data_IF_899016850121
#
_entry.id   IF_899016850121
#
_cell.length_a   1.000
_cell.length_b   1.000
_cell.length_c   1.000
_cell.angle_alpha   90.00
_cell.angle_beta   90.00
_cell.angle_gamma   90.00
#
_symmetry.space_group_name_H-M   'P 1'
#
loop_
_entity.id
_entity.type
_entity.pdbx_description
1 polymer ?
#
# COMPACT_ATOMS: atom_id res chain seq x y z
N UNK A 1 -11.50 39.79 -2.41
CA UNK A 1 -13.11 39.13 -2.62
C UNK A 1 -13.14 38.77 -4.15
N UNK A 2 -12.97 37.36 -4.46
CA UNK A 2 -13.88 36.97 -5.54
C UNK A 2 -14.28 35.42 -5.26
N UNK A 3 -15.57 35.27 -5.01
CA UNK A 3 -16.27 34.11 -4.55
C UNK A 3 -16.24 33.18 -5.88
N UNK A 4 -15.31 32.49 -5.82
CA UNK A 4 -15.63 31.08 -6.78
C UNK A 4 -16.91 30.56 -6.69
N UNK A 5 -18.16 30.15 -7.28
CA UNK A 5 -19.55 29.74 -7.40
C UNK A 5 -18.94 28.43 -7.27
N UNK A 6 -19.27 27.74 -6.05
CA UNK A 6 -19.52 26.29 -6.16
C UNK A 6 -20.27 25.52 -7.12
N UNK A 7 -20.17 25.25 -8.26
CA UNK A 7 -21.47 23.94 -8.61
C UNK A 7 -21.16 22.90 -8.24
N UNK A 8 -21.73 22.18 -7.11
CA UNK A 8 -21.64 21.26 -6.63
C UNK A 8 -22.38 20.04 -8.00
N UNK A 9 -21.81 19.35 -8.80
CA UNK A 9 -21.89 18.35 -9.41
C UNK A 9 -21.73 17.08 -8.62
N UNK A 10 -22.70 16.60 -8.07
CA UNK A 10 -23.03 15.31 -7.97
C UNK A 10 -22.02 14.84 -7.18
N UNK A 11 -21.71 14.40 -5.81
CA UNK A 11 -21.13 13.29 -4.96
C UNK A 11 -19.77 12.84 -5.12
N UNK A 12 -18.93 13.78 -5.23
CA UNK A 12 -17.40 13.60 -5.05
C UNK A 12 -17.44 13.40 -3.32
N UNK A 13 -16.78 11.81 -3.13
CA UNK A 13 -15.78 11.79 -1.70
C UNK A 13 -14.35 12.23 -2.45
N UNK A 14 -13.80 13.51 -2.52
CA UNK A 14 -12.33 13.56 -3.04
C UNK A 14 -12.11 14.31 -1.41
N UNK A 15 -10.97 13.98 -1.13
CA UNK A 15 -10.23 13.78 0.22
C UNK A 15 -9.05 14.88 -0.05
N UNK A 16 -9.97 16.49 -0.41
CA UNK A 16 -8.78 17.67 -0.22
C UNK A 16 -7.98 17.57 0.97
N UNK A 17 -6.24 17.36 0.49
CA UNK A 17 -5.55 17.83 1.58
C UNK A 17 -5.40 18.94 2.12
N UNK A 18 -4.53 19.24 3.08
CA UNK A 18 -4.34 20.88 2.83
C UNK A 18 -2.98 21.58 1.84
N UNK A 19 -2.61 20.62 1.32
CA UNK A 19 -1.90 20.57 0.41
C UNK A 19 -2.28 20.94 -0.95
N UNK A 20 -3.67 20.06 -1.54
CA UNK A 20 -4.44 20.50 -2.40
C UNK A 20 -4.10 19.22 -3.47
N UNK A 21 -3.68 17.84 -3.16
CA UNK A 21 -4.07 16.61 -3.49
C UNK A 21 -5.23 15.94 -3.21
N UNK A 22 -5.62 15.27 -3.88
CA UNK A 22 -6.96 14.35 -4.19
C UNK A 22 -6.61 13.26 -4.95
N UNK A 23 -7.84 12.38 -3.72
CA UNK A 23 -7.84 10.86 -3.34
C UNK A 23 -9.64 10.87 -4.23
N UNK A 24 -9.98 9.85 -5.26
CA UNK A 24 -10.83 9.43 -5.65
C UNK A 24 -11.09 8.15 -5.12
N UNK A 25 -12.23 8.11 -4.58
CA UNK A 25 -12.50 6.97 -3.86
C UNK A 25 -14.36 6.34 -3.96
N UNK A 26 -14.39 6.82 -5.06
CA UNK A 26 -16.67 7.03 -5.17
C UNK A 26 -16.21 6.57 -6.70
N UNK A 27 -16.48 5.33 -7.35
CA UNK A 27 -17.11 5.27 -8.95
C UNK A 27 -18.04 6.42 -9.35
N UNK A 28 -17.60 6.66 -10.78
CA UNK A 28 -18.20 7.73 -11.07
C UNK A 28 -17.84 8.90 -11.11
N UNK A 29 -17.33 9.35 -10.19
CA UNK A 29 -16.50 11.20 -9.69
C UNK A 29 -15.82 11.45 -10.72
N UNK A 30 -16.35 12.60 -10.95
CA UNK A 30 -15.76 13.68 -11.52
C UNK A 30 -15.14 14.81 -11.01
N UNK A 31 -13.50 14.85 -11.38
CA UNK A 31 -12.91 16.38 -10.30
C UNK A 31 -12.75 17.17 -11.97
N UNK A 32 -13.58 18.06 -12.04
CA UNK A 32 -13.16 19.62 -12.74
C UNK A 32 -12.94 20.50 -12.86
N UNK A 33 -12.54 21.20 -13.36
CA UNK A 33 -11.96 22.48 -13.63
C UNK A 33 -10.82 22.73 -12.30
N UNK A 34 -10.05 22.02 -11.68
CA UNK A 34 -9.44 22.14 -10.58
C UNK A 34 -7.78 22.63 -11.07
N UNK A 35 -7.78 23.68 -10.26
CA UNK A 35 -5.61 23.67 -9.89
C UNK A 35 -5.17 22.80 -8.64
N UNK A 36 -4.51 21.71 -9.10
CA UNK A 36 -4.29 20.97 -8.12
C UNK A 36 -2.53 20.70 -7.85
N UNK A 37 -2.63 21.33 -6.60
CA UNK A 37 -0.77 21.16 -6.09
C UNK A 37 -0.72 19.87 -5.33
N UNK A 38 -0.47 18.69 -6.34
CA UNK A 38 -0.78 17.61 -5.21
C UNK A 38 -0.62 16.52 -6.38
N UNK A 39 -0.86 15.17 -5.96
CA UNK A 39 -1.15 14.37 -6.42
C UNK A 39 -2.65 14.02 -6.39
N UNK A 40 -2.93 13.28 -7.83
CA UNK A 40 -4.31 12.77 -7.76
C UNK A 40 -4.93 11.21 -7.87
N UNK A 41 -4.83 10.28 -7.06
CA UNK A 41 -5.24 9.28 -7.15
C UNK A 41 -6.62 8.57 -7.10
N UNK A 42 -6.40 7.85 -8.06
CA UNK A 42 -7.60 6.95 -8.59
C UNK A 42 -7.86 5.77 -7.87
N UNK A 43 -8.89 5.16 -7.11
CA UNK A 43 -9.28 4.17 -6.53
C UNK A 43 -10.91 3.14 -6.49
N UNK A 44 -11.16 3.82 -7.48
CA UNK A 44 -12.75 3.92 -7.98
C UNK A 44 -12.65 3.96 -9.64
N UNK A 45 -14.26 3.33 -9.98
CA UNK A 45 -14.38 3.00 -11.09
C UNK A 45 -14.99 4.04 -11.80
N UNK A 46 -14.92 4.37 -13.40
CA UNK A 46 -15.53 5.08 -14.20
C UNK A 46 -14.98 6.86 -13.69
N UNK A 47 -14.23 6.68 -13.09
CA UNK A 47 -13.39 8.19 -12.65
C UNK A 47 -13.11 9.03 -13.61
N UNK A 48 -13.74 10.48 -14.18
CA UNK A 48 -13.33 11.25 -14.65
C UNK A 48 -12.62 12.64 -14.16
N UNK A 49 -11.29 12.54 -14.73
CA UNK A 49 -10.74 13.93 -14.52
C UNK A 49 -10.63 15.08 -15.49
N UNK A 50 -11.26 16.19 -15.59
CA UNK A 50 -11.17 16.70 -16.78
C UNK A 50 -11.26 18.41 -16.72
N UNK A 51 -10.70 18.94 -17.59
CA UNK A 51 -10.10 20.85 -17.64
C UNK A 51 -9.64 21.11 -16.00
N UNK A 52 -8.41 20.42 -16.03
CA UNK A 52 -7.78 20.33 -14.87
C UNK A 52 -6.65 20.56 -15.17
N UNK A 53 -5.72 21.43 -13.97
CA UNK A 53 -4.45 21.15 -13.95
C UNK A 53 -3.67 21.07 -12.42
N UNK A 54 -2.43 20.01 -12.53
CA UNK A 54 -2.15 19.14 -11.69
C UNK A 54 -0.84 19.98 -11.86
N UNK A 55 -0.01 19.80 -10.50
CA UNK A 55 1.09 20.44 -10.11
C UNK A 55 1.67 19.29 -9.20
N UNK A 56 2.73 18.93 -9.62
CA UNK A 56 3.52 17.89 -8.70
C UNK A 56 4.53 17.58 -8.53
N UNK A 57 5.66 17.14 -6.98
CA UNK A 57 7.00 17.06 -6.96
C UNK A 57 7.05 15.53 -6.76
N UNK A 58 6.34 15.02 -6.37
CA UNK A 58 6.53 13.34 -5.90
C UNK A 58 6.54 12.77 -6.94
N UNK A 59 5.99 11.51 -6.46
CA UNK A 59 6.33 10.39 -7.73
C UNK A 59 5.81 10.03 -9.02
N UNK A 60 4.11 10.23 -8.14
CA UNK A 60 3.17 9.85 -9.78
C UNK A 60 1.77 11.25 -9.85
N UNK A 61 1.56 12.28 -10.63
CA UNK A 61 1.32 12.87 -10.54
C UNK A 61 -0.58 12.37 -10.54
N UNK A 62 -0.97 11.74 -11.78
CA UNK A 62 -2.50 10.68 -11.45
C UNK A 62 -1.54 9.09 -11.57
N UNK A 63 -2.22 8.87 -10.30
CA UNK A 63 -2.36 7.30 -10.39
C UNK A 63 -3.94 6.82 -10.09
N UNK A 64 -3.86 6.15 -11.27
CA UNK A 64 -4.99 4.75 -11.04
C UNK A 64 -4.21 3.40 -10.74
N UNK A 65 -5.25 3.21 -9.55
CA UNK A 65 -4.75 1.96 -8.58
C UNK A 65 -5.69 0.94 -9.40
N UNK A 66 -4.74 -0.48 -8.88
CA UNK A 66 -5.04 -1.21 -9.86
C UNK A 66 -6.64 -1.80 -9.49
N UNK A 67 -7.40 -1.84 -10.12
CA UNK A 67 -8.81 -2.38 -10.05
C UNK A 67 -9.93 -1.12 -10.30
N UNK A 68 -8.95 -0.20 -10.03
CA UNK A 68 -9.79 1.05 -11.45
C UNK A 68 -10.32 0.71 -12.46
N UNK A 69 -11.34 0.60 -13.03
CA UNK A 69 -11.10 0.40 -14.16
C UNK A 69 -12.21 1.76 -15.12
N UNK A 70 -12.16 2.14 -16.53
CA UNK A 70 -12.93 3.31 -16.84
C UNK A 70 -12.56 4.62 -16.54
N UNK A 71 -11.24 4.59 -16.45
CA UNK A 71 -10.64 6.08 -15.57
C UNK A 71 -10.43 7.40 -17.29
N UNK A 72 -10.74 8.22 -17.17
CA UNK A 72 -10.99 9.47 -18.03
C UNK A 72 -10.18 10.35 -17.72
N UNK A 73 -9.48 10.75 -18.59
CA UNK A 73 -8.72 11.94 -18.32
C UNK A 73 -8.37 12.86 -19.71
N UNK A 74 -9.56 13.91 -19.23
CA UNK A 74 -9.79 14.86 -20.30
C UNK A 74 -9.16 16.42 -20.36
N UNK A 75 -8.94 16.64 -21.29
CA UNK A 75 -8.36 18.51 -21.47
C UNK A 75 -7.44 18.73 -20.22
N UNK A 76 -6.61 18.15 -19.55
CA UNK A 76 -6.11 18.41 -18.04
C UNK A 76 -4.88 18.39 -18.64
N UNK A 77 -4.03 19.01 -17.93
CA UNK A 77 -2.53 19.67 -18.07
C UNK A 77 -1.79 19.18 -16.96
N UNK A 78 -1.12 18.54 -16.84
CA UNK A 78 0.13 17.79 -15.84
C UNK A 78 1.13 18.42 -15.78
N UNK A 79 1.94 18.91 -14.78
CA UNK A 79 3.14 19.45 -14.50
C UNK A 79 4.15 18.70 -13.63
N UNK A 80 4.91 18.04 -14.18
CA UNK A 80 5.86 17.65 -13.02
C UNK A 80 7.26 18.47 -12.73
N UNK A 81 6.69 18.75 -11.32
CA UNK A 81 8.15 19.60 -11.11
C UNK A 81 9.44 19.11 -9.92
N UNK A 82 9.34 18.01 -10.35
CA UNK A 82 10.41 16.92 -9.93
C UNK A 82 10.79 16.15 -11.25
N UNK A 83 11.72 16.40 -11.24
CA UNK A 83 12.62 15.09 -12.57
C UNK A 83 12.39 14.02 -12.44
N UNK A 84 11.98 13.04 -10.92
CA UNK A 84 11.61 11.62 -11.09
C UNK A 84 9.98 11.14 -11.16
N UNK A 85 9.27 11.99 -11.27
CA UNK A 85 7.72 12.76 -11.55
C UNK A 85 7.50 12.05 -12.41
N UNK A 86 6.80 10.85 -12.20
CA UNK A 86 5.67 10.43 -13.57
C UNK A 86 4.57 10.98 -13.65
N UNK A 87 3.98 11.23 -15.07
CA UNK A 87 2.86 11.93 -15.40
C UNK A 87 1.22 11.07 -14.76
N UNK A 88 0.90 10.25 -15.88
CA UNK A 88 -0.26 9.69 -15.60
C UNK A 88 0.19 8.36 -15.80
N UNK A 89 -0.22 7.28 -14.72
CA UNK A 89 0.36 5.85 -14.06
C UNK A 89 -1.02 5.20 -13.66
N UNK A 90 -1.05 4.03 -13.64
CA UNK A 90 -0.46 3.20 -14.69
C UNK A 90 -1.72 2.85 -15.64
N UNK A 91 -1.62 1.88 -16.52
CA UNK A 91 -2.25 2.06 -17.52
C UNK A 91 -4.01 1.66 -16.62
N UNK A 92 -4.75 1.40 -17.47
CA UNK A 92 -6.62 1.29 -17.54
C UNK A 92 -7.24 2.71 -17.46
N UNK A 93 -6.38 3.82 -18.31
CA UNK A 93 -7.29 4.50 -18.59
C UNK A 93 -7.40 5.26 -19.81
N UNK A 94 -8.48 5.99 -20.22
CA UNK A 94 -8.71 7.03 -21.84
C UNK A 94 -7.51 8.47 -21.30
N UNK A 95 -6.81 8.94 -22.08
CA UNK A 95 -6.59 9.92 -21.99
C UNK A 95 -6.92 11.14 -23.43
N UNK A 96 -7.61 11.81 -23.04
CA UNK A 96 -7.71 12.69 -24.19
C UNK A 96 -7.85 13.99 -24.34
N UNK A 97 -6.74 14.80 -25.51
CA UNK A 97 -6.23 16.11 -25.55
C UNK A 97 -5.07 16.57 -23.68
N UNK A 98 -4.67 15.58 -23.37
CA UNK A 98 -4.13 15.93 -22.24
C UNK A 98 -2.55 16.57 -22.42
N UNK A 99 -2.30 17.46 -21.95
CA UNK A 99 -0.35 17.84 -21.94
C UNK A 99 0.40 17.59 -20.69
N UNK A 100 1.23 16.53 -21.07
CA UNK A 100 2.02 16.34 -19.53
C UNK A 100 3.17 17.01 -19.98
N UNK A 101 4.02 18.08 -18.39
CA UNK A 101 5.03 18.71 -18.80
C UNK A 101 6.16 18.53 -17.52
N UNK A 102 7.26 18.31 -18.03
CA UNK A 102 8.88 17.79 -16.90
C UNK A 102 9.05 16.37 -16.54
N UNK A 103 7.86 15.33 -16.95
CA UNK A 103 7.58 14.63 -16.48
C UNK A 103 8.87 13.55 -16.78
N UNK A 104 9.34 12.69 -15.88
CA UNK A 104 10.29 11.43 -16.58
C UNK A 104 9.69 10.58 -17.31
N UNK A 105 8.17 9.85 -17.10
CA UNK A 105 7.46 9.41 -17.93
C UNK A 105 6.09 10.11 -18.00
N UNK A 106 5.87 10.56 -19.22
CA UNK A 106 4.53 11.08 -19.28
C UNK A 106 3.33 10.48 -18.85
N UNK A 107 2.96 9.29 -20.10
CA UNK A 107 1.70 8.45 -19.84
C UNK A 107 2.90 6.65 -19.45
N UNK A 108 2.58 6.06 -18.48
CA UNK A 108 2.89 4.97 -18.14
C UNK A 108 1.71 4.19 -18.36
N UNK A 109 2.21 2.79 -19.20
CA UNK A 109 0.85 1.38 -19.75
C UNK A 109 1.77 0.09 -19.88
N UNK A 110 0.89 -0.61 -20.01
CA UNK A 110 1.61 -2.07 -20.66
C UNK A 110 0.36 -2.47 -21.66
N UNK A 111 0.96 -3.86 -22.06
CA UNK A 111 -0.14 -5.13 -22.58
C UNK A 111 -1.51 -5.60 -21.43
N UNK A 112 -0.74 -5.83 -20.50
CA UNK A 112 -1.75 -5.89 -19.42
C UNK A 112 -2.33 -4.70 -18.53
N UNK A 113 -2.21 -3.38 -18.74
CA UNK A 113 -2.87 -2.60 -18.26
C UNK A 113 -3.18 -1.67 -19.50
N UNK A 114 -3.67 -1.29 -20.57
CA UNK A 114 -3.52 -0.67 -21.43
C UNK A 114 -3.69 1.10 -21.51
N UNK A 115 -3.51 1.78 -22.63
CA UNK A 115 -3.56 3.04 -22.05
C UNK A 115 -4.58 3.66 -23.52
N UNK A 116 -5.54 4.17 -24.12
CA UNK A 116 -6.02 4.82 -25.13
C UNK A 116 -5.70 5.87 -24.78
N UNK A 117 -4.61 7.03 -25.43
CA UNK A 117 -4.54 8.21 -25.88
C UNK A 117 -4.63 8.80 -27.11
N UNK A 118 -5.54 9.81 -27.36
CA UNK A 118 -5.45 11.00 -28.30
C UNK A 118 -5.42 12.20 -28.13
N UNK A 119 -5.38 12.27 -29.05
CA UNK A 119 -4.68 14.39 -29.12
C UNK A 119 -3.89 14.74 -27.85
N UNK A 120 -3.12 13.26 -27.41
CA UNK A 120 -2.46 14.00 -26.22
C UNK A 120 -0.68 14.47 -26.26
N UNK A 121 -0.26 15.05 -25.63
CA UNK A 121 1.12 15.49 -25.72
C UNK A 121 2.01 15.09 -24.22
N UNK A 122 3.52 15.26 -24.56
CA UNK A 122 4.17 14.98 -23.76
C UNK A 122 5.69 15.60 -23.82
N UNK A 123 5.90 16.29 -23.16
CA UNK A 123 7.19 17.80 -23.12
C UNK A 123 6.96 18.02 -25.11
N UNK A 124 5.52 18.65 -25.03
CA UNK A 124 5.63 19.36 -26.63
C UNK A 124 5.69 17.83 -27.69
N UNK A 125 5.76 16.96 -27.50
CA UNK A 125 5.69 15.50 -28.57
C UNK A 125 4.36 14.75 -28.90
N UNK A 126 3.77 14.81 -29.33
CA UNK A 126 2.21 13.81 -29.27
C UNK A 126 2.55 12.48 -29.06
N UNK A 127 1.82 12.22 -28.16
CA UNK A 127 1.76 10.42 -27.72
C UNK A 127 0.23 9.87 -28.01
N UNK A 128 -0.06 8.95 -28.66
CA UNK A 128 -0.71 8.39 -29.25
C UNK A 128 -0.77 6.51 -28.77
N UNK A 129 -1.75 6.16 -28.62
CA UNK A 129 -1.65 4.50 -27.55
C UNK A 129 -3.11 4.46 -27.84
N UNK A 130 -3.36 2.99 -27.95
CA UNK A 130 -4.60 2.33 -27.97
C UNK A 130 -5.39 2.73 -29.15
N UNK A 131 -6.38 1.38 -29.33
CA UNK A 131 -7.60 1.73 -30.45
C UNK A 131 -8.66 2.85 -30.12
N UNK A 132 -8.57 3.29 -30.38
CA UNK A 132 -10.01 4.80 -29.99
C UNK A 132 -11.37 4.05 -29.83
N UNK A 133 -11.85 3.94 -28.70
CA UNK A 133 -13.92 3.99 -28.36
C UNK A 133 -14.15 5.09 -29.47
N UNK A 134 -14.84 4.73 -30.12
CA UNK A 134 -15.70 5.34 -31.09
C UNK A 134 -16.87 5.98 -30.50
N UNK A 135 -16.93 7.46 -30.46
CA UNK A 135 -18.05 8.04 -29.66
C UNK A 135 -19.16 7.42 -29.88
N UNK A 136 -20.26 6.71 -28.72
CA UNK A 136 -21.02 6.08 -28.69
C UNK A 136 -22.17 7.69 -29.59
N UNK A 137 -22.57 7.31 -30.62
CA UNK A 137 -23.68 7.75 -31.58
C UNK A 137 -24.99 7.51 -31.22
N UNK A 138 -25.83 7.82 -30.93
CA UNK A 138 -27.73 7.71 -30.56
C UNK A 138 -28.40 7.00 -31.49
N UNK A 139 -29.12 6.69 -31.12
CA UNK A 139 -29.95 5.37 -31.95
C UNK A 139 -30.36 5.45 -32.89
N UNK A 140 -30.63 4.35 -33.70
CA UNK A 140 -32.07 4.42 -34.33
C UNK A 140 -32.09 2.63 -34.84
N UNK A 141 -32.97 1.71 -34.96
CA UNK A 141 -33.27 0.51 -35.05
C UNK A 141 -33.60 0.45 -36.83
N UNK A 142 -32.90 -0.99 -37.45
CA UNK A 142 -33.41 -1.93 -37.57
C UNK A 142 -32.61 -3.27 -37.81
N UNK A 143 -34.09 -4.42 -37.87
CA UNK A 143 -33.17 -5.94 -38.17
C UNK A 143 -32.99 -6.44 -39.19
N UNK A 144 -32.49 -7.84 -39.18
CA UNK A 144 -32.80 -9.03 -39.79
C UNK A 144 -31.30 -9.38 -40.74
N UNK A 145 -31.10 -10.57 -41.15
CA UNK A 145 -30.33 -11.63 -40.49
C UNK A 145 -29.35 -12.75 -40.78
N UNK A 146 -28.86 -13.29 -40.00
CA UNK A 146 -28.52 -15.26 -40.49
C UNK A 146 -26.30 -14.48 -41.11
N UNK A 147 -25.64 -15.23 -40.47
CA UNK A 147 -25.21 -16.55 -40.75
C UNK A 147 -23.84 -16.71 -40.01
N UNK A 148 -23.88 -17.97 -38.84
CA UNK A 148 -23.62 -19.48 -39.40
C UNK A 148 -22.29 -19.29 -39.82
N UNK A 149 -20.83 -19.43 -38.80
CA UNK A 149 -20.33 -20.63 -39.06
C UNK A 149 -19.54 -20.88 -37.89
N UNK A 150 -19.57 -22.74 -37.54
CA UNK A 150 -18.67 -23.48 -36.16
C UNK A 150 -17.00 -23.53 -36.01
N UNK A 151 -17.28 -23.92 -34.95
CA UNK A 151 -15.73 -23.38 -34.33
C UNK A 151 -14.73 -24.26 -34.22
N UNK A 152 -13.26 -24.00 -34.01
CA UNK A 152 -12.10 -24.69 -34.60
C UNK A 152 -11.68 -25.22 -33.00
N UNK A 153 -11.07 -26.42 -32.69
CA UNK A 153 -10.72 -26.97 -31.14
C UNK A 153 -9.16 -26.71 -31.10
N UNK A 154 -9.48 -26.99 -29.81
CA UNK A 154 -8.16 -27.10 -29.05
C UNK A 154 -6.77 -27.64 -29.67
N UNK A 155 -5.98 -27.19 -29.20
CA UNK A 155 -4.89 -28.34 -28.67
C UNK A 155 -3.16 -27.41 -27.83
N UNK A 156 -2.13 -28.60 -26.98
CA UNK A 156 -1.97 -27.92 -25.78
C UNK A 156 -0.59 -27.50 -25.77
N UNK A 157 -0.30 -26.95 -24.42
CA UNK A 157 1.15 -26.41 -24.23
C UNK A 157 2.49 -27.38 -24.34
N UNK A 158 3.74 -27.16 -24.28
CA UNK A 158 4.64 -28.31 -23.99
C UNK A 158 5.63 -27.38 -23.72
N UNK A 159 6.52 -27.01 -22.65
CA UNK A 159 7.58 -26.18 -21.69
C UNK A 159 9.09 -26.17 -22.55
N UNK A 160 9.91 -24.90 -22.17
CA UNK A 160 11.24 -25.20 -21.95
C UNK A 160 11.79 -23.94 -21.03
N UNK A 161 12.78 -24.40 -20.15
CA UNK A 161 13.64 -24.96 -19.38
C UNK A 161 14.31 -23.59 -19.32
N UNK A 162 15.28 -23.22 -18.44
CA UNK A 162 15.92 -22.01 -18.16
C UNK A 162 17.21 -22.36 -18.92
N UNK A 163 18.17 -20.99 -18.61
CA UNK A 163 19.22 -21.00 -18.77
C UNK A 163 19.99 -19.37 -18.97
N UNK A 164 20.15 -18.64 -17.65
CA UNK A 164 21.45 -17.45 -17.40
C UNK A 164 21.50 -16.30 -18.13
N UNK A 165 21.27 -15.53 -16.84
CA UNK A 165 22.44 -14.36 -16.47
C UNK A 165 23.05 -13.58 -18.18
N UNK A 166 22.79 -12.20 -17.77
CA UNK A 166 23.07 -11.03 -18.26
C UNK A 166 23.12 -9.93 -17.12
N UNK A 167 24.28 -9.46 -16.37
CA UNK A 167 24.04 -8.34 -15.56
C UNK A 167 23.78 -6.61 -16.66
N UNK A 168 23.16 -6.18 -15.60
CA UNK A 168 23.30 -4.72 -16.41
C UNK A 168 22.48 -4.16 -14.76
N UNK A 169 23.72 -3.42 -13.98
CA UNK A 169 23.97 -2.22 -12.76
C UNK A 169 23.92 -1.65 -13.42
N UNK A 170 22.62 -0.57 -13.01
CA UNK A 170 22.77 0.39 -13.10
C UNK A 170 21.79 1.36 -11.59
N UNK A 171 22.58 1.95 -10.76
CA UNK A 171 22.15 2.55 -9.60
C UNK A 171 21.86 3.88 -10.19
N UNK A 172 20.42 4.79 -10.08
CA UNK A 172 19.76 6.03 -9.68
C UNK A 172 19.29 5.74 -8.23
N UNK A 173 19.62 5.80 -7.51
CA UNK A 173 18.58 5.67 -5.78
C UNK A 173 17.27 6.78 -5.94
N UNK A 174 16.16 6.36 -5.39
CA UNK A 174 15.79 6.50 -4.52
C UNK A 174 14.47 5.06 -4.52
N UNK A 175 14.97 3.62 -3.95
CA UNK A 175 14.11 2.86 -4.02
C UNK A 175 12.82 2.45 -3.43
N UNK A 176 11.86 2.45 -4.44
CA UNK A 176 10.77 1.66 -4.43
C UNK A 176 11.13 0.28 -3.21
N UNK A 177 10.02 -0.30 -2.74
CA UNK A 177 10.40 -1.73 -2.19
C UNK A 177 10.80 -2.44 -2.76
N UNK A 178 12.04 -3.11 -2.07
CA UNK A 178 12.93 -4.31 -3.17
C UNK A 178 11.77 -5.25 -3.75
N UNK A 179 12.30 -5.49 -5.17
CA UNK A 179 11.52 -6.89 -6.12
C UNK A 179 11.49 -8.02 -4.86
N UNK A 180 10.53 -8.74 -4.64
CA UNK A 180 10.53 -9.37 -4.09
C UNK A 180 9.67 -9.56 -2.60
N UNK A 181 9.75 -8.39 -1.85
CA UNK A 181 8.82 -7.93 -0.86
C UNK A 181 7.45 -7.85 -1.28
N UNK A 182 7.11 -7.87 -0.52
CA UNK A 182 5.50 -7.21 -0.10
C UNK A 182 4.78 -5.95 -0.69
N UNK A 183 4.03 -6.12 -0.88
CA UNK A 183 3.53 -4.74 -1.48
C UNK A 183 2.21 -4.72 -1.72
N UNK A 184 1.50 -3.36 -2.64
CA UNK A 184 0.74 -3.24 -3.59
C UNK A 184 -0.03 -4.64 -3.96
N UNK A 185 0.58 -5.78 -4.54
CA UNK A 185 0.44 -6.23 -5.54
C UNK A 185 0.09 -7.61 -5.09
N UNK A 186 0.35 -7.93 -3.94
CA UNK A 186 1.05 -9.49 -3.67
C UNK A 186 0.32 -9.12 -1.88
N UNK A 187 -0.37 -8.11 -1.48
CA UNK A 187 -1.07 -8.23 0.08
C UNK A 187 -2.24 -7.69 0.08
N UNK A 188 -2.96 -7.44 1.13
CA UNK A 188 -4.38 -6.96 1.29
C UNK A 188 -5.45 -8.12 0.31
N UNK A 189 -6.40 -7.51 -0.29
CA UNK A 189 -7.81 -8.60 -0.71
C UNK A 189 -6.95 -8.60 -1.50
N UNK A 190 -7.16 -9.68 -2.42
CA UNK A 190 -6.74 -10.64 -3.72
C UNK A 190 -7.92 -10.27 -4.70
N UNK A 191 -6.96 -9.44 -5.67
CA UNK A 191 -7.52 -9.05 -6.83
C UNK A 191 -8.82 -9.63 -7.41
N UNK A 192 -9.95 -9.51 -7.69
CA UNK A 192 -11.58 -9.77 -8.33
C UNK A 192 -12.12 -10.56 -6.92
N UNK A 193 -11.73 -10.15 -5.45
CA UNK A 193 -12.22 -10.52 -4.68
C UNK A 193 -13.91 -9.59 -4.65
N UNK A 194 -14.80 -10.35 -4.61
CA UNK A 194 -16.43 -9.49 -4.51
C UNK A 194 -16.54 -9.38 -2.95
N UNK A 195 -16.65 -8.31 -2.26
CA UNK A 195 -16.66 -7.42 -1.27
C UNK A 195 -18.39 -7.13 -0.76
N UNK A 196 -18.59 -8.14 0.23
CA UNK A 196 -19.94 -7.81 0.76
C UNK A 196 -19.92 -6.84 1.95
N UNK A 197 -20.75 -5.60 1.93
CA UNK A 197 -20.85 -5.41 2.93
C UNK A 197 -20.89 -5.17 4.37
N UNK A 198 -20.18 -4.59 5.66
CA UNK A 198 -20.25 -5.29 6.92
C UNK A 198 -20.46 -3.74 8.17
N UNK A 199 -20.97 -4.11 9.16
CA UNK A 199 -20.53 -3.22 9.91
C UNK A 199 -19.49 -3.72 10.46
N UNK A 200 -18.94 -3.23 11.86
CA UNK A 200 -18.46 -3.74 13.13
C UNK A 200 -18.44 -4.98 13.65
N UNK A 201 -17.87 -5.78 13.72
CA UNK A 201 -17.93 -7.15 13.89
C UNK A 201 -17.67 -8.14 15.05
N UNK A 202 -18.24 -8.86 16.17
CA UNK A 202 -17.81 -10.04 17.28
C UNK A 202 -17.68 -11.25 17.03
N UNK A 203 -16.17 -11.57 16.56
CA UNK A 203 -16.26 -13.00 16.38
C UNK A 203 -16.25 -13.74 17.48
N UNK A 204 -17.20 -14.54 17.86
CA UNK A 204 -17.32 -15.08 19.41
C UNK A 204 -17.56 -16.74 19.36
N UNK A 205 -17.39 -17.00 18.28
CA UNK A 205 -17.49 -18.51 17.97
C UNK A 205 -16.30 -19.33 17.40
N UNK A 206 -15.75 -20.40 18.12
CA UNK A 206 -15.00 -21.37 17.68
C UNK A 206 -14.78 -21.44 16.10
N UNK A 207 -13.38 -21.39 15.78
CA UNK A 207 -13.48 -21.98 14.23
C UNK A 207 -14.37 -21.12 13.56
N UNK A 208 -14.69 -19.84 13.67
CA UNK A 208 -14.99 -18.86 12.66
C UNK A 208 -14.84 -18.25 11.85
N UNK A 209 -14.88 -18.78 10.38
CA UNK A 209 -14.61 -17.90 9.21
C UNK A 209 -14.96 -16.81 8.50
N UNK A 210 -14.31 -15.85 8.35
CA UNK A 210 -15.02 -14.71 7.85
C UNK A 210 -14.12 -14.38 6.79
N UNK A 211 -14.85 -14.02 5.37
CA UNK A 211 -14.31 -14.07 4.02
C UNK A 211 -15.14 -13.38 3.35
N UNK A 212 -14.55 -12.32 2.63
CA UNK A 212 -15.28 -11.40 1.27
C UNK A 212 -16.23 -10.39 1.99
N UNK A 213 -15.76 -9.72 3.10
CA UNK A 213 -16.42 -8.53 3.87
C UNK A 213 -15.05 -7.12 3.32
N UNK A 214 -16.20 -5.61 3.36
CA UNK A 214 -16.21 -5.15 3.18
C UNK A 214 -16.75 -4.69 4.95
N UNK A 215 -15.72 -4.85 5.88
CA UNK A 215 -16.30 -3.78 7.12
C UNK A 215 -16.15 -2.83 7.27
N UNK A 216 -16.91 -1.84 7.20
CA UNK A 216 -17.51 -0.58 7.72
C UNK A 216 -17.28 -0.28 9.30
N UNK A 217 -16.42 -0.39 9.96
CA UNK A 217 -16.20 -1.19 11.26
C UNK A 217 -14.67 -1.60 11.78
N UNK A 218 -14.83 -1.91 13.34
CA UNK A 218 -13.90 -2.61 14.07
C UNK A 218 -13.94 -3.73 14.38
N UNK A 219 -13.14 -4.73 14.50
CA UNK A 219 -13.67 -6.30 14.49
C UNK A 219 -12.90 -6.32 16.04
N UNK A 220 -13.69 -7.13 16.72
CA UNK A 220 -13.75 -8.03 18.29
C UNK A 220 -13.36 -9.31 18.17
N UNK A 221 -12.36 -10.17 18.56
CA UNK A 221 -12.16 -11.34 18.62
C UNK A 221 -12.15 -11.84 20.11
N UNK A 222 -12.62 -12.92 20.48
CA UNK A 222 -13.01 -13.74 21.21
C UNK A 222 -13.22 -15.26 21.79
N UNK A 223 -13.25 -15.65 20.37
CA UNK A 223 -13.22 -16.69 19.95
C UNK A 223 -12.22 -17.51 19.91
N UNK A 224 -11.48 -18.92 20.04
CA UNK A 224 -10.31 -19.40 19.57
C UNK A 224 -10.38 -19.88 18.08
N UNK A 225 -9.33 -20.04 17.03
CA UNK A 225 -9.15 -20.58 15.74
C UNK A 225 -10.34 -19.96 14.67
N UNK A 226 -10.23 -18.56 15.04
CA UNK A 226 -11.37 -17.28 14.10
C UNK A 226 -9.87 -17.23 12.92
N UNK A 227 -10.42 -17.31 11.75
CA UNK A 227 -9.99 -16.60 10.28
C UNK A 227 -10.74 -15.79 10.07
N UNK A 228 -10.04 -14.53 9.41
CA UNK A 228 -10.64 -13.45 9.28
C UNK A 228 -9.95 -13.49 7.52
N UNK A 229 -10.48 -13.63 6.51
CA UNK A 229 -9.83 -13.29 4.79
C UNK A 229 -10.30 -12.85 3.84
N UNK A 230 -9.58 -12.51 2.67
CA UNK A 230 -10.00 -11.88 1.59
C UNK A 230 -11.07 -10.40 2.44
N UNK A 231 -10.77 -9.49 2.73
CA UNK A 231 -11.59 -8.83 3.41
C UNK A 231 -11.14 -7.19 3.94
N UNK A 232 -11.67 -6.68 3.70
CA UNK A 232 -11.47 -5.44 3.72
C UNK A 232 -12.10 -4.38 5.61
N UNK A 233 -10.67 -4.44 5.93
CA UNK A 233 -11.49 -3.62 7.32
C UNK A 233 -10.97 -2.15 7.09
N UNK A 234 -12.09 -1.21 7.33
CA UNK A 234 -11.65 0.41 7.74
C UNK A 234 -12.34 0.81 9.06
N UNK A 235 -11.59 1.04 10.12
CA UNK A 235 -12.18 1.40 11.40
C UNK A 235 -10.89 2.45 12.40
N UNK A 236 -11.80 3.46 12.22
CA UNK A 236 -11.08 4.47 13.27
C UNK A 236 -11.09 4.49 14.87
N UNK A 237 -11.47 3.72 15.20
CA UNK A 237 -11.64 2.82 16.77
C UNK A 237 -10.34 3.03 17.08
N UNK A 238 -10.24 2.29 18.67
CA UNK A 238 -8.72 2.62 19.30
C UNK A 238 -8.05 1.12 18.06
N UNK A 239 -8.36 0.32 18.10
CA UNK A 239 -7.87 -0.74 17.27
C UNK A 239 -8.62 -1.47 16.21
N UNK A 240 -7.91 -1.58 15.31
CA UNK A 240 -8.71 -2.17 13.70
C UNK A 240 -9.40 -3.67 14.00
N UNK A 241 -8.21 -4.61 14.74
CA UNK A 241 -8.63 -5.74 15.08
C UNK A 241 -8.04 -6.06 16.87
N UNK A 242 -9.27 -6.57 17.69
CA UNK A 242 -9.02 -6.74 19.48
C UNK A 242 -9.26 -8.05 19.59
N UNK A 243 -7.82 -8.27 19.99
CA UNK A 243 -7.78 -10.09 20.33
C UNK A 243 -8.41 -10.04 21.99
N UNK A 244 -9.33 -10.48 22.50
CA UNK A 244 -9.93 -10.20 24.11
C UNK A 244 -10.24 -11.63 24.34
N UNK A 245 -9.05 -12.25 24.79
CA UNK A 245 -9.54 -14.09 25.30
C UNK A 245 -9.13 -14.86 24.15
N UNK A 246 -9.25 -14.91 22.79
CA UNK A 246 -8.95 -15.28 21.38
C UNK A 246 -7.96 -16.02 21.62
N UNK A 247 -7.19 -17.09 20.56
CA UNK A 247 -6.28 -17.43 20.68
C UNK A 247 -6.18 -18.14 19.42
N UNK A 248 -5.18 -18.36 18.66
CA UNK A 248 -4.91 -18.87 17.25
C UNK A 248 -5.73 -17.93 16.10
N UNK A 249 -5.80 -16.74 16.46
CA UNK A 249 -6.95 -15.96 15.39
C UNK A 249 -5.69 -16.04 14.19
N UNK A 250 -6.52 -16.46 13.17
CA UNK A 250 -5.82 -15.88 11.31
C UNK A 250 -6.33 -14.35 11.15
N UNK A 251 -5.19 -13.65 10.56
CA UNK A 251 -5.76 -12.91 9.77
C UNK A 251 -4.88 -12.80 8.25
N UNK A 252 -5.49 -13.12 6.99
CA UNK A 252 -5.14 -13.67 6.16
C UNK A 252 -5.48 -12.71 4.63
N UNK A 253 -4.59 -12.34 4.00
CA UNK A 253 -5.34 -11.27 2.67
C UNK A 253 -6.35 -10.40 2.60
N UNK A 254 -5.63 -9.56 3.78
CA UNK A 254 -6.79 -8.52 3.95
C UNK A 254 -6.15 -7.12 3.76
N UNK A 255 -6.59 -6.11 4.04
CA UNK A 255 -6.37 -4.74 3.85
C UNK A 255 -7.15 -4.11 5.21
N UNK A 256 -6.47 -3.04 5.79
CA UNK A 256 -6.57 -2.36 7.27
C UNK A 256 -6.37 -0.91 6.96
N UNK A 257 -7.17 -0.16 7.08
CA UNK A 257 -7.33 1.42 7.04
C UNK A 257 -7.91 1.65 8.33
N UNK A 258 -6.87 2.03 9.06
CA UNK A 258 -6.85 3.01 10.34
C UNK A 258 -7.89 4.32 10.02
N UNK A 259 -8.13 4.69 9.52
CA UNK A 259 -8.10 6.37 9.04
C UNK A 259 -7.48 7.03 9.87
N UNK A 260 -6.32 6.60 9.88
CA UNK A 260 -5.50 7.60 10.88
C UNK A 260 -5.09 7.89 12.14
N UNK A 261 -6.64 7.32 12.69
CA UNK A 261 -6.80 7.36 13.97
C UNK A 261 -6.75 6.11 15.19
N UNK A 262 -6.31 4.89 14.78
CA UNK A 262 -6.11 3.72 15.30
C UNK A 262 -4.53 3.46 16.52
N UNK A 263 -4.75 3.68 17.82
CA UNK A 263 -4.22 3.50 18.07
C UNK A 263 -2.89 2.23 18.29
N UNK A 264 -3.50 1.80 17.32
CA UNK A 264 -2.81 -0.07 16.76
C UNK A 264 -3.16 -0.48 16.07
N UNK A 265 -2.91 -0.93 14.77
CA UNK A 265 -4.11 -1.68 13.80
C UNK A 265 -4.50 -3.05 13.93
N UNK A 266 -3.84 -3.61 15.33
CA UNK A 266 -3.86 -4.83 15.25
C UNK A 266 -3.77 -5.29 17.18
N UNK A 267 -4.21 -5.60 18.13
CA UNK A 267 -4.08 -5.58 19.90
C UNK A 267 -4.88 -7.07 20.10
N UNK A 268 -3.85 -7.92 20.88
CA UNK A 268 -2.63 -7.78 21.08
C UNK A 268 -1.72 -8.82 21.27
N UNK A 269 -2.30 -10.49 21.87
CA UNK A 269 -1.96 -11.78 21.84
C UNK A 269 -2.39 -12.35 20.74
N UNK A 270 -1.74 -13.89 20.07
CA UNK A 270 -1.87 -14.90 19.75
C UNK A 270 -3.19 -14.56 18.51
N UNK A 271 -2.49 -14.07 17.19
CA UNK A 271 -2.54 -13.97 16.13
C UNK A 271 -1.41 -13.92 15.28
N UNK A 272 -1.88 -14.54 13.72
CA UNK A 272 -0.65 -14.27 12.46
C UNK A 272 -1.56 -13.30 11.83
N UNK A 273 -1.07 -12.70 11.32
CA UNK A 273 -0.85 -11.87 10.04
C UNK A 273 -0.66 -12.38 9.07
N UNK A 274 -1.16 -12.22 8.15
CA UNK A 274 -0.27 -13.08 6.39
C UNK A 274 -1.05 -12.18 4.94
N UNK A 275 -0.18 -11.89 4.56
CA UNK A 275 -0.35 -11.02 3.54
C UNK A 275 -1.09 -9.94 3.16
N UNK A 276 -1.36 -9.34 4.57
CA UNK A 276 -1.87 -7.95 5.24
C UNK A 276 -1.81 -6.87 4.65
N UNK A 277 -2.49 -5.86 3.99
CA UNK A 277 -1.96 -4.69 3.70
C UNK A 277 -2.39 -3.82 4.84
N UNK A 278 -1.55 -2.87 5.43
CA UNK A 278 -1.89 -2.21 6.68
C UNK A 278 -1.38 -0.65 6.69
N UNK A 279 -2.26 0.28 6.66
CA UNK A 279 -2.16 1.64 6.29
C UNK A 279 -3.14 2.44 7.42
N UNK A 280 -2.52 3.58 7.16
CA UNK A 280 -3.05 5.06 7.70
C UNK A 280 -3.30 4.53 9.20
N UNK A 281 -2.29 3.48 10.19
CA UNK A 281 -2.60 3.82 11.35
C UNK A 281 -1.79 4.56 12.26
N UNK A 282 -1.90 4.92 13.18
CA UNK A 282 -0.98 5.35 14.01
C UNK A 282 0.43 4.75 14.43
N UNK A 283 0.14 3.52 15.19
CA UNK A 283 0.86 2.63 15.25
C UNK A 283 0.19 1.02 14.39
N UNK A 284 1.10 0.37 13.62
CA UNK A 284 0.50 -0.84 13.00
C UNK A 284 0.44 -1.60 14.40
N UNK A 285 0.71 -3.17 14.23
CA UNK A 285 0.47 -3.95 14.72
C UNK A 285 0.86 -4.28 16.34
N UNK A 286 0.57 -4.46 17.45
CA UNK A 286 0.95 -4.27 19.12
C UNK A 286 1.51 -6.09 18.99
N UNK A 287 2.81 -5.99 19.36
CA UNK A 287 3.28 -7.71 19.06
C UNK A 287 3.39 -8.40 20.90
N UNK A 288 2.16 -8.59 20.78
CA UNK A 288 2.24 -9.60 22.36
C UNK A 288 2.76 -10.68 22.50
N UNK A 289 2.11 -11.91 22.87
CA UNK A 289 2.80 -12.74 23.52
C UNK A 289 1.68 -13.59 21.63
N UNK A 290 3.02 -15.02 21.46
CA UNK A 290 2.51 -16.02 20.58
C UNK A 290 1.62 -14.98 19.15
N UNK A 291 2.51 -14.29 18.73
CA UNK A 291 2.18 -13.51 17.12
C UNK A 291 3.55 -13.52 16.46
N UNK A 292 2.43 -14.04 14.95
CA UNK A 292 2.99 -13.44 13.97
C UNK A 292 2.75 -12.75 12.79
N UNK A 293 3.77 -11.60 11.95
CA UNK A 293 3.78 -11.12 10.81
C UNK A 293 4.41 -11.94 10.06
N UNK A 294 4.04 -12.22 8.97
CA UNK A 294 4.48 -12.43 7.54
C UNK A 294 3.89 -12.32 6.64
N UNK A 295 5.02 -12.25 5.44
CA UNK A 295 4.63 -11.92 4.03
C UNK A 295 4.00 -10.65 3.83
N UNK A 296 4.10 -9.53 4.87
CA UNK A 296 2.82 -8.37 5.07
C UNK A 296 3.41 -7.09 4.72
N UNK A 297 2.79 -6.12 4.28
CA UNK A 297 3.26 -5.14 4.02
C UNK A 297 2.40 -3.80 5.20
N UNK A 298 3.25 -2.85 5.72
CA UNK A 298 2.59 -1.59 6.73
C UNK A 298 3.57 -0.58 6.13
N UNK A 299 2.36 0.59 6.20
CA UNK A 299 3.26 1.48 5.58
C UNK A 299 2.34 2.74 5.72
N UNK A 300 2.25 4.14 5.50
CA UNK A 300 1.92 5.12 5.16
C UNK A 300 0.95 5.20 6.40
N UNK A 301 1.86 4.73 7.34
CA UNK A 301 1.35 5.30 9.34
C UNK A 301 0.87 7.21 9.50
N UNK A 302 0.04 7.81 9.96
CA UNK A 302 -0.33 8.35 10.75
C UNK A 302 0.27 9.14 11.46
N UNK A 303 1.41 10.30 11.77
CA UNK A 303 1.89 10.98 12.57
C UNK A 303 0.28 11.88 12.88
N UNK A 304 0.29 11.60 14.42
CA UNK A 304 -0.32 12.97 15.11
C UNK A 304 0.66 13.43 16.54
N UNK A 305 0.57 14.56 17.02
CA UNK A 305 1.10 15.29 17.95
C UNK A 305 1.60 14.14 18.74
N UNK A 306 2.29 14.21 19.06
CA UNK A 306 3.20 13.33 20.02
C UNK A 306 3.25 12.23 19.99
N UNK A 307 3.10 11.44 19.17
CA UNK A 307 2.93 10.28 18.65
C UNK A 307 4.05 9.26 18.12
N UNK A 308 4.87 8.30 18.52
CA UNK A 308 5.90 7.54 18.29
C UNK A 308 5.65 6.65 17.18
N UNK A 309 5.58 6.39 15.78
CA UNK A 309 4.69 5.84 14.94
C UNK A 309 5.46 4.38 14.64
N UNK A 310 5.44 3.40 15.38
CA UNK A 310 6.12 2.36 14.90
C UNK A 310 4.93 1.15 13.77
N UNK A 311 6.05 0.60 13.13
CA UNK A 311 5.15 -0.03 11.56
C UNK A 311 4.55 -1.38 12.73
N UNK A 312 5.60 -1.72 13.73
CA UNK A 312 5.50 -2.87 14.60
C UNK A 312 5.97 -2.72 15.78
N UNK A 313 5.06 -3.06 17.19
CA UNK A 313 5.40 -2.81 18.43
C UNK A 313 5.37 -3.63 19.11
N UNK A 314 6.69 -4.27 20.17
CA UNK A 314 6.67 -5.07 21.54
C UNK A 314 5.58 -4.78 22.65
N UNK A 315 5.29 -5.48 23.11
CA UNK A 315 4.08 -4.80 24.47
C UNK A 315 4.99 -5.80 25.84
N UNK A 316 6.10 -6.11 25.79
CA UNK A 316 6.54 -6.95 26.39
C UNK A 316 5.69 -8.53 26.75
N UNK A 317 6.64 -9.39 25.38
CA UNK A 317 6.58 -10.73 25.53
C UNK A 317 7.11 -11.29 24.99
N UNK A 318 6.60 -12.73 24.63
CA UNK A 318 7.47 -13.90 24.15
C UNK A 318 6.68 -14.42 22.67
N UNK A 319 7.64 -14.69 22.35
CA UNK A 319 7.32 -15.96 21.11
C UNK A 319 6.79 -15.28 19.77
N UNK A 320 7.54 -14.19 19.20
CA UNK A 320 7.42 -13.48 18.16
C UNK A 320 8.19 -14.10 16.26
N UNK A 321 7.07 -14.12 15.80
CA UNK A 321 7.92 -14.29 14.36
C UNK A 321 7.68 -12.99 13.92
N UNK A 322 8.63 -12.34 12.94
CA UNK A 322 8.40 -11.26 12.24
C UNK A 322 9.19 -11.61 10.85
N UNK A 323 8.69 -11.86 9.57
CA UNK A 323 9.15 -12.39 8.36
C UNK A 323 8.75 -12.34 7.22
N UNK A 324 9.58 -11.61 6.42
CA UNK A 324 9.29 -12.11 4.82
C UNK A 324 8.33 -10.45 4.50
N UNK A 325 8.19 -9.31 5.36
CA UNK A 325 7.47 -8.50 5.76
C UNK A 325 8.22 -7.21 4.56
N UNK A 326 7.51 -6.11 4.37
CA UNK A 326 7.89 -5.09 4.07
C UNK A 326 7.35 -4.18 5.01
N UNK A 327 8.01 -3.05 5.75
CA UNK A 327 8.12 -2.26 6.90
C UNK A 327 8.35 -0.93 6.19
N UNK A 328 7.19 -0.02 5.87
CA UNK A 328 7.59 1.16 5.92
C UNK A 328 7.50 2.68 6.38
N UNK A 329 8.21 3.00 7.62
CA UNK A 329 8.46 3.68 8.66
C UNK A 329 8.75 5.42 8.22
N UNK A 330 8.34 5.56 6.93
CA UNK A 330 9.09 6.85 6.40
C UNK A 330 7.80 7.10 6.18
N UNK A 331 7.86 8.59 5.76
CA UNK A 331 6.14 9.75 4.96
C UNK A 331 7.42 9.76 4.08
N UNK A 332 7.28 9.97 2.82
CA UNK A 332 8.68 10.63 1.47
C UNK A 332 7.58 12.18 1.35
N UNK A 333 6.42 12.17 1.72
CA UNK A 333 5.88 13.45 1.28
C UNK A 333 6.19 14.43 2.73
N UNK A 334 6.41 14.09 3.76
CA UNK A 334 6.70 15.25 5.23
C UNK A 334 8.35 14.40 5.35
N UNK A 335 8.89 13.64 4.64
CA UNK A 335 10.55 13.15 5.06
C UNK A 335 10.02 12.93 6.04
N UNK A 336 9.31 12.64 6.88
CA UNK A 336 8.74 11.80 8.37
C UNK A 336 9.56 10.54 8.36
N UNK A 337 10.98 10.51 9.17
CA UNK A 337 10.99 8.61 9.17
C UNK A 337 10.46 8.26 10.41
N UNK A 338 9.13 8.75 10.92
CA UNK A 338 8.50 7.92 12.17
C UNK A 338 8.95 7.84 12.92
N UNK A 339 8.90 6.34 13.76
CA UNK A 339 9.78 6.28 14.93
C UNK A 339 10.52 5.17 14.57
N UNK A 340 9.82 3.75 14.01
CA UNK A 340 10.64 2.45 14.02
C UNK A 340 9.99 1.56 12.93
N UNK A 341 10.38 0.79 12.62
CA UNK A 341 10.37 -0.24 11.85
C UNK A 341 9.56 -1.51 12.72
N UNK A 342 10.50 -1.50 14.02
CA UNK A 342 10.15 -2.22 14.78
C UNK A 342 10.96 -1.88 16.21
N UNK A 343 9.98 -1.89 17.15
CA UNK A 343 10.36 -1.22 18.32
C UNK A 343 10.18 -2.44 19.76
N UNK A 344 11.57 -2.76 20.24
CA UNK A 344 11.97 -3.77 21.39
C UNK A 344 11.74 -3.34 22.67
N UNK A 345 11.12 -3.77 23.10
CA UNK A 345 10.57 -3.17 24.52
C UNK A 345 9.77 -1.77 24.15
N UNK A 346 8.47 -2.25 24.87
CA UNK A 346 7.53 -0.68 25.41
C UNK A 346 6.31 -1.31 26.03
N UNK A 347 5.24 0.19 26.05
CA UNK A 347 4.28 0.10 26.98
C UNK A 347 3.31 -0.34 28.30
N UNK A 348 4.12 -2.39 28.28
CA UNK A 348 3.45 -2.68 29.57
C UNK A 348 4.41 -3.27 29.99
N UNK A 349 5.63 -3.93 29.61
CA UNK A 349 6.63 -5.12 30.11
C UNK A 349 7.72 -4.58 29.86
N UNK A 350 9.40 -5.03 30.93
CA UNK A 350 10.22 -4.55 30.48
C UNK A 350 10.88 -5.87 29.19
N UNK A 351 10.41 -7.12 29.79
CA UNK A 351 10.63 -8.56 29.12
C UNK A 351 10.39 -9.08 27.92
N UNK A 352 11.29 -8.51 26.51
CA UNK A 352 11.01 -9.51 25.46
C UNK A 352 11.63 -10.67 25.18
N UNK A 353 11.12 -12.02 24.49
CA UNK A 353 11.79 -13.32 24.63
C UNK A 353 11.45 -13.91 23.53
N UNK A 354 12.13 -14.65 22.58
CA UNK A 354 12.36 -15.56 21.85
C UNK A 354 11.47 -15.15 20.64
N UNK A 355 11.85 -13.91 20.01
CA UNK A 355 11.74 -13.02 18.95
C UNK A 355 12.42 -13.26 18.09
N UNK A 356 12.13 -13.40 17.17
CA UNK A 356 12.98 -13.81 15.32
C UNK A 356 12.15 -12.58 14.66
N UNK A 357 13.10 -12.23 14.11
CA UNK A 357 12.95 -10.58 12.82
C UNK A 357 14.14 -11.05 11.75
N UNK A 358 13.16 -11.35 10.70
CA UNK A 358 14.12 -12.23 9.62
C UNK A 358 13.41 -11.77 8.03
N UNK A 359 14.07 -11.93 7.15
CA UNK A 359 13.68 -11.63 5.89
C UNK A 359 12.82 -10.30 5.41
N UNK A 360 13.01 -8.94 6.39
CA UNK A 360 12.38 -7.81 6.47
C UNK A 360 13.12 -7.17 4.98
N UNK A 361 12.03 -6.51 4.57
CA UNK A 361 12.37 -5.12 3.51
C UNK A 361 11.86 -3.98 4.99
N UNK A 362 13.07 -3.36 5.52
CA UNK A 362 12.68 -2.10 6.53
C UNK A 362 13.10 -0.43 5.91
N UNK A 363 12.41 0.11 5.82
CA UNK A 363 12.54 1.33 5.35
C UNK A 363 12.34 2.39 6.68
N UNK A 364 13.30 3.71 6.91
CA UNK A 364 12.95 4.88 8.20
C UNK A 364 12.92 3.87 9.43
N UNK A 365 12.09 4.80 9.95
CA UNK A 365 12.46 4.97 11.67
C UNK A 365 13.27 5.99 12.24
N UNK A 366 13.49 6.53 13.07
CA UNK A 366 14.60 7.27 14.11
C UNK A 366 15.31 6.57 14.19
N UNK A 367 15.04 5.21 14.36
CA UNK A 367 16.06 4.06 14.27
C UNK A 367 15.06 2.87 13.60
N UNK A 368 15.61 2.51 12.66
CA UNK A 368 14.49 1.32 12.16
C UNK A 368 14.28 0.12 12.82
N UNK A 369 15.22 -0.35 13.60
CA UNK A 369 14.91 -1.14 14.69
C UNK A 369 15.06 -0.33 16.19
N UNK A 370 14.58 0.09 16.70
CA UNK A 370 14.16 0.77 17.92
C UNK A 370 14.29 -0.58 19.29
N UNK A 371 15.35 -0.12 20.35
CA UNK A 371 15.23 -0.84 21.56
C UNK A 371 15.46 0.04 22.62
N UNK A 372 14.75 -0.23 23.31
CA UNK A 372 14.71 0.48 24.81
C UNK A 372 15.57 -0.04 25.51
N UNK A 373 16.66 1.43 26.22
CA UNK A 373 17.75 1.25 27.31
C UNK A 373 17.09 -0.09 28.42
N UNK A 374 15.73 0.07 28.86
CA UNK A 374 15.42 -0.83 30.01
C UNK A 374 15.40 -2.36 29.89
N UNK A 375 15.55 -2.59 28.71
CA UNK A 375 14.66 -3.67 27.78
C UNK A 375 15.70 -4.94 28.43
N UNK A 376 14.86 -5.73 28.97
CA UNK A 376 15.52 -7.36 29.02
C UNK A 376 15.07 -8.18 28.26
N UNK A 377 16.62 -8.23 27.16
CA UNK A 377 15.91 -9.54 26.24
C UNK A 377 16.53 -10.59 26.09
N UNK A 378 15.78 -11.66 25.73
CA UNK A 378 16.42 -13.13 25.85
C UNK A 378 15.77 -13.90 24.73
N UNK A 379 17.18 -14.40 23.89
CA UNK A 379 16.73 -15.06 22.59
C UNK A 379 16.21 -14.31 21.61
N UNK A 380 16.57 -13.37 20.92
CA UNK A 380 16.10 -11.77 20.01
C UNK A 380 17.05 -12.28 18.67
N UNK A 381 16.91 -12.91 17.71
CA UNK A 381 17.51 -13.15 16.69
C UNK A 381 16.71 -11.79 15.87
N UNK A 382 17.79 -11.08 15.21
CA UNK A 382 17.90 -9.98 13.40
C UNK A 382 18.49 -10.45 12.42
N UNK A 383 18.09 -11.14 11.53
CA UNK A 383 18.73 -11.58 10.63
C UNK A 383 18.83 -11.35 9.38
N UNK A 384 19.14 -11.82 8.12
CA UNK A 384 18.72 -11.41 6.59
C UNK A 384 17.60 -10.68 5.96
N UNK A 385 17.62 -9.41 6.92
CA UNK A 385 16.67 -8.32 6.30
C UNK A 385 17.67 -7.01 5.72
N UNK A 386 16.96 -6.64 4.68
CA UNK A 386 17.69 -5.39 4.22
C UNK A 386 16.92 -4.51 4.71
N UNK A 387 17.59 -2.87 4.38
CA UNK A 387 17.12 -1.61 5.24
C UNK A 387 17.46 -0.77 3.84
N UNK A 388 16.23 0.03 3.89
CA UNK A 388 15.76 1.31 2.91
C UNK A 388 17.15 2.65 3.94
N UNK A 389 17.02 3.17 3.21
CA UNK A 389 18.38 4.91 3.83
C UNK A 389 17.28 5.92 4.87
N UNK A 390 16.14 5.77 4.69
CA UNK A 390 15.51 6.83 5.40
C UNK A 390 15.16 6.81 6.61
N UNK A 391 16.06 6.56 7.35
CA UNK A 391 16.38 6.18 8.77
C UNK A 391 17.15 7.96 9.69
N UNK A 392 16.61 8.07 10.73
CA UNK A 392 17.10 9.23 11.63
C UNK A 392 18.34 9.54 12.27
N UNK A 393 18.51 8.44 12.41
CA UNK A 393 19.81 8.36 13.78
C UNK A 393 20.50 6.92 13.05
N UNK A 394 20.26 5.93 12.31
CA UNK A 394 20.56 4.61 12.30
C UNK A 394 19.98 3.34 11.96
N UNK A 395 20.32 2.45 11.45
CA UNK A 395 19.57 1.10 11.48
C UNK A 395 19.48 0.34 12.88
N UNK A 396 20.35 0.46 14.04
CA UNK A 396 19.70 -0.01 15.21
C UNK A 396 19.98 0.93 16.59
N UNK A 397 18.99 0.71 17.47
CA UNK A 397 19.39 1.81 18.52
C UNK A 397 20.74 1.53 19.90
N UNK A 398 20.68 -0.10 19.81
CA UNK A 398 21.57 -0.55 21.03
C UNK A 398 22.01 -1.82 20.17
N UNK A 399 22.93 -1.93 19.14
CA UNK A 399 23.54 -3.40 18.10
C UNK A 399 23.65 -4.75 19.04
N UNK A 400 24.47 -4.71 20.79
CA UNK A 400 24.86 -4.77 21.52
C UNK A 400 24.20 -5.06 22.88
N UNK A 401 23.09 -4.72 22.45
CA UNK A 401 22.12 -5.08 23.74
C UNK A 401 22.21 -6.45 23.99
N UNK A 402 22.60 -7.02 25.60
CA UNK A 402 22.51 -8.05 26.05
C UNK A 402 21.10 -8.89 25.42
N UNK A 403 21.06 -10.50 25.04
CA UNK A 403 19.88 -10.89 24.85
C UNK A 403 19.30 -11.02 23.44
N UNK A 404 19.79 -10.04 22.48
CA UNK A 404 19.64 -9.64 20.97
C UNK A 404 21.26 -10.41 20.27
N UNK A 405 21.12 -11.03 19.82
CA UNK A 405 21.73 -11.37 18.49
C UNK A 405 21.20 -10.59 17.24
N UNK A 406 22.07 -10.09 16.66
CA UNK A 406 22.31 -9.06 15.67
C UNK A 406 23.56 -10.05 14.50
N UNK A 407 22.91 -10.99 14.09
CA UNK A 407 23.95 -10.93 12.77
C UNK A 407 23.81 -9.91 11.82
N UNK A 408 25.41 -9.31 12.09
CA UNK A 408 25.81 -8.48 11.30
C UNK A 408 26.02 -8.79 9.54
N UNK A 409 25.96 -9.60 9.30
CA UNK A 409 26.57 -10.36 7.58
C UNK A 409 25.33 -10.44 6.87
N UNK A 410 24.13 -10.78 7.44
CA UNK A 410 22.91 -10.88 6.76
C UNK A 410 22.14 -9.91 7.11
N UNK A 411 21.99 -8.59 8.00
CA UNK A 411 21.78 -7.27 7.80
C UNK A 411 21.81 -6.19 6.42
N UNK A 412 21.82 -6.05 5.95
CA UNK A 412 21.97 -6.00 4.69
C UNK A 412 21.37 -4.34 4.12
N UNK A 413 22.15 -3.21 3.63
CA UNK A 413 21.54 -2.21 3.09
C UNK A 413 20.79 -2.91 1.54
N UNK A 414 19.86 -2.22 1.45
CA UNK A 414 18.95 -2.69 -0.08
C UNK A 414 19.70 -2.39 -1.16
N UNK A 415 20.16 -1.32 -1.77
CA UNK A 415 20.66 -1.00 -2.61
C UNK A 415 22.10 -1.58 -2.67
N UNK A 416 23.29 -1.60 -1.80
CA UNK A 416 24.64 -2.14 -1.91
C UNK A 416 24.74 -3.54 -1.83
N UNK A 417 23.61 -4.26 -1.12
CA UNK A 417 23.77 -5.20 -0.03
C UNK A 417 25.08 -5.00 0.63
N UNK A 418 25.63 -4.40 1.57
CA UNK A 418 26.75 -4.59 2.55
C UNK A 418 25.90 -4.16 3.85
N UNK A 419 27.21 -4.82 4.76
CA UNK A 419 26.47 -5.05 6.13
C UNK A 419 25.81 -3.21 6.09
N UNK A 420 25.11 -3.43 7.21
CA UNK A 420 24.21 -2.01 7.85
C UNK A 420 25.14 -1.85 9.12
N UNK A 421 25.42 -2.87 10.02
CA UNK A 421 26.04 -2.17 11.07
C UNK A 421 27.85 -2.71 10.86
N UNK A 422 28.80 -2.01 11.23
CA UNK A 422 30.06 -3.01 11.01
C UNK A 422 30.72 -3.88 11.92
#
# INVERSE_FOLDING_TARGET
MALGVVVTGVGVAVADDEHGSVTVTRDGAVVEGRNIKGYVHIKADNVTVRNSTIRYDGNHAIRIFSGSVGTVIEATRVYCEAEKTNGIVFGDYTARKVTVHGCRNGFMYSDESPATITDSTWNGRAVVAGAEPEPLASSAATSAPVKSAAPAASRPARPATSGDARTKQSGSGTLAIPEGFPGPDNTGVPEGTTLRPSGSITLSRDGQVVSGLNISGCVVVTAKNVVIRKSRITCGGQYSIKTTGAKNLLVEDVEINGMGRNSAAVCCSDYTLRRVDISNVIDGPRLADNTVVEDSWIHHLTRVSGSHNDTLQTTGAANIVVRGNSLDAYNPVTKDPLNACLMIGSTTGPLVSNLVFEQNYCNGGNYSIGIRADLRAASIKIRSNVYGRDCRFGIVARPKHPGINWETATNLWADSRKPVVK
#
